data_IF_887574196115
#
_entry.id   IF_887574196115
#
_cell.length_a   1.000
_cell.length_b   1.000
_cell.length_c   1.000
_cell.angle_alpha   90.00
_cell.angle_beta   90.00
_cell.angle_gamma   90.00
#
_symmetry.space_group_name_H-M   'P 1'
#
loop_
_entity.id
_entity.type
_entity.pdbx_description
1 polymer ?
#
# COMPACT_ATOMS: atom_id res chain seq x y z
N UNK A 1 -8.13 -21.78 -17.00
CA UNK A 1 -8.39 -21.22 -15.68
C UNK A 1 -7.87 -20.55 -15.53
N UNK A 2 -8.73 -19.18 -14.83
CA UNK A 2 -8.04 -17.73 -14.60
C UNK A 2 -6.91 -17.90 -13.31
N UNK A 3 -5.94 -17.10 -13.57
CA UNK A 3 -5.09 -16.73 -12.55
C UNK A 3 -4.88 -15.63 -11.95
N UNK A 4 -4.86 -15.32 -10.59
CA UNK A 4 -4.75 -14.05 -10.35
C UNK A 4 -3.79 -14.31 -9.64
N UNK A 5 -2.47 -12.81 -9.64
CA UNK A 5 -1.21 -12.95 -9.08
C UNK A 5 -1.29 -11.46 -8.41
N UNK A 6 -1.19 -11.42 -7.29
CA UNK A 6 -0.72 -10.57 -5.91
C UNK A 6 0.44 -10.10 -5.95
N UNK A 7 0.50 -8.39 -6.18
CA UNK A 7 1.82 -8.57 -5.97
C UNK A 7 2.03 -6.97 -4.98
N UNK A 8 2.64 -7.07 -3.81
CA UNK A 8 2.81 -6.38 -2.93
C UNK A 8 3.49 -5.38 -2.99
N UNK A 9 3.14 -4.23 -2.47
CA UNK A 9 4.35 -3.23 -1.83
C UNK A 9 5.86 -3.40 -1.81
N UNK A 10 6.51 -1.82 -1.28
CA UNK A 10 7.85 -1.76 -0.96
C UNK A 10 7.74 -2.56 0.78
N UNK A 11 9.06 -3.47 0.80
CA UNK A 11 9.38 -3.98 2.00
C UNK A 11 8.22 -5.24 2.28
N UNK A 12 7.56 -5.68 1.68
CA UNK A 12 6.76 -6.35 1.98
C UNK A 12 6.47 -7.95 1.36
N UNK A 13 6.05 -9.13 2.20
CA UNK A 13 5.99 -9.98 1.17
C UNK A 13 5.12 -11.09 1.65
N UNK A 14 4.64 -11.51 0.75
CA UNK A 14 3.28 -12.55 0.64
C UNK A 14 2.35 -12.61 2.27
N UNK A 15 2.75 -12.83 3.13
CA UNK A 15 2.29 -12.71 4.54
C UNK A 15 1.57 -11.73 4.68
N UNK A 16 1.91 -10.85 4.13
CA UNK A 16 1.26 -9.05 4.66
C UNK A 16 0.17 -9.11 3.56
N UNK A 17 -0.52 -9.97 3.01
CA UNK A 17 -2.05 -10.02 2.07
C UNK A 17 -2.78 -10.12 3.56
N UNK A 18 -2.43 -10.84 4.47
CA UNK A 18 -3.58 -10.96 5.24
C UNK A 18 -4.89 -11.68 5.55
N UNK A 19 -4.81 -12.35 4.65
CA UNK A 19 -5.48 -13.38 4.75
C UNK A 19 -6.62 -13.06 3.13
N UNK A 20 -6.53 -11.85 2.44
CA UNK A 20 -7.13 -11.18 1.35
C UNK A 20 -7.04 -12.51 0.25
N UNK A 21 -5.86 -12.87 -0.01
CA UNK A 21 -5.68 -14.42 -0.77
C UNK A 21 -6.55 -15.39 -0.75
N UNK A 22 -6.17 -15.70 1.09
CA UNK A 22 -7.57 -16.68 0.91
C UNK A 22 -9.25 -16.63 1.06
N UNK A 23 -9.02 -15.17 0.97
CA UNK A 23 -10.84 -14.47 0.78
C UNK A 23 -10.93 -14.70 -0.89
N UNK A 24 -10.15 -14.77 -1.62
CA UNK A 24 -10.27 -14.95 -3.37
C UNK A 24 -10.17 -16.48 -3.38
N UNK A 25 -9.33 -16.98 -2.51
CA UNK A 25 -9.37 -18.58 -3.30
C UNK A 25 -10.80 -19.13 -2.64
N UNK A 26 -11.13 -18.71 -1.37
CA UNK A 26 -12.69 -19.10 -0.96
C UNK A 26 -13.41 -18.46 -2.08
N UNK A 27 -13.40 -18.13 -3.41
CA UNK A 27 -14.19 -17.93 -4.00
C UNK A 27 -14.14 -18.81 -5.56
N UNK A 28 -13.18 -19.32 -5.05
CA UNK A 28 -13.01 -20.47 -5.95
C UNK A 28 -11.78 -19.80 -7.40
N UNK A 29 -11.26 -18.97 -6.78
CA UNK A 29 -9.98 -18.69 -7.40
C UNK A 29 -8.87 -18.75 -7.20
N UNK A 30 -8.30 -19.23 -8.84
CA UNK A 30 -6.68 -19.50 -8.13
C UNK A 30 -5.58 -18.15 -7.94
N UNK A 31 -4.93 -18.60 -6.94
CA UNK A 31 -4.64 -17.43 -6.49
C UNK A 31 -3.02 -17.55 -6.22
N UNK A 32 -1.63 -16.72 -6.75
CA UNK A 32 -0.51 -16.27 -6.92
C UNK A 32 0.23 -15.48 -5.76
N UNK A 33 1.03 -15.46 -5.21
CA UNK A 33 1.22 -14.17 -4.12
C UNK A 33 2.97 -14.51 -4.13
N UNK A 34 3.73 -14.40 -5.41
CA UNK A 34 4.99 -14.18 -5.57
C UNK A 34 5.31 -13.21 -4.15
N UNK A 35 6.41 -13.98 -3.72
CA UNK A 35 7.58 -12.46 -3.13
C UNK A 35 8.74 -11.85 -4.05
N UNK A 36 8.83 -10.56 -3.56
CA UNK A 36 10.01 -9.87 -4.48
C UNK A 36 11.23 -10.24 -3.70
N UNK A 37 12.79 -10.31 -4.87
CA UNK A 37 13.93 -10.09 -4.25
C UNK A 37 14.37 -8.94 -3.11
N UNK A 38 14.77 -9.52 -2.29
CA UNK A 38 14.69 -8.57 -1.19
C UNK A 38 13.81 -9.08 0.42
N UNK A 39 12.70 -9.79 -0.12
CA UNK A 39 11.55 -9.66 0.92
C UNK A 39 11.35 -11.26 0.91
N UNK A 40 10.35 -11.34 2.09
CA UNK A 40 10.20 -13.38 2.34
C UNK A 40 10.88 -14.39 1.84
N UNK A 41 10.34 -14.92 1.20
CA UNK A 41 11.40 -16.28 0.70
C UNK A 41 12.65 -16.21 0.32
N UNK A 42 12.51 -14.69 -0.76
CA UNK A 42 13.75 -14.16 -1.28
C UNK A 42 14.12 -12.96 -0.89
N UNK A 43 14.44 -13.26 0.69
CA UNK A 43 14.55 -11.87 1.44
C UNK A 43 16.41 -11.79 1.46
N UNK A 44 17.19 -13.28 1.14
CA UNK A 44 18.40 -13.12 1.17
C UNK A 44 18.91 -12.73 -0.37
N UNK A 45 18.00 -12.39 -1.25
CA UNK A 45 18.27 -11.93 -2.70
C UNK A 45 18.82 -10.43 -2.11
N UNK A 46 19.46 -9.73 -3.57
CA UNK A 46 19.55 -8.49 -3.73
C UNK A 46 18.37 -7.79 -4.08
N UNK A 47 17.57 -7.01 -4.08
CA UNK A 47 16.51 -6.00 -4.63
C UNK A 47 17.16 -5.46 -5.15
N UNK A 48 16.65 -5.95 -6.77
CA UNK A 48 16.77 -4.56 -8.03
C UNK A 48 16.77 -3.51 -7.84
N UNK A 49 17.45 -2.55 -8.92
CA UNK A 49 17.72 -1.16 -8.85
C UNK A 49 16.18 -0.68 -9.88
N UNK A 50 15.61 -1.43 -10.83
CA UNK A 50 14.71 -0.94 -11.77
C UNK A 50 13.40 -1.66 -11.66
N UNK A 51 12.38 -1.59 -11.30
CA UNK A 51 10.91 -1.97 -11.38
C UNK A 51 10.59 -3.11 -12.63
N UNK A 52 11.57 -2.78 -13.82
CA UNK A 52 11.43 -4.02 -15.16
C UNK A 52 12.46 -5.17 -14.72
N UNK A 53 13.60 -5.10 -13.28
CA UNK A 53 13.89 -6.19 -13.41
C UNK A 53 13.52 -7.10 -12.03
N UNK A 54 12.57 -6.52 -11.64
CA UNK A 54 11.51 -7.55 -10.66
C UNK A 54 10.63 -7.89 -11.28
N UNK A 55 9.76 -7.49 -12.34
CA UNK A 55 8.95 -7.90 -13.07
C UNK A 55 9.52 -9.08 -14.00
N UNK A 56 10.69 -9.18 -14.58
CA UNK A 56 11.37 -10.46 -14.91
C UNK A 56 11.83 -11.79 -13.84
N UNK A 57 11.91 -11.28 -12.37
CA UNK A 57 11.87 -12.06 -11.83
C UNK A 57 11.03 -12.84 -10.95
N UNK A 58 9.51 -12.13 -11.06
CA UNK A 58 8.51 -12.46 -11.10
C UNK A 58 7.97 -13.06 -12.26
N UNK A 59 8.53 -13.06 -13.87
CA UNK A 59 7.53 -13.63 -14.72
C UNK A 59 8.47 -14.98 -14.58
N UNK A 60 9.85 -14.98 -13.71
CA UNK A 60 10.71 -16.81 -13.66
C UNK A 60 9.51 -17.38 -12.80
N UNK A 61 9.31 -16.88 -11.93
CA UNK A 61 8.63 -17.67 -10.79
C UNK A 61 7.04 -18.13 -11.02
N UNK A 62 6.10 -17.28 -12.35
CA UNK A 62 5.04 -17.46 -12.49
C UNK A 62 5.51 -18.55 -13.81
N UNK A 63 6.58 -18.46 -14.62
CA UNK A 63 6.90 -19.71 -15.70
C UNK A 63 6.52 -21.02 -15.52
N UNK A 64 6.79 -21.22 -13.76
CA UNK A 64 7.50 -22.40 -13.19
C UNK A 64 5.64 -23.05 -12.69
N UNK A 65 4.63 -21.48 -12.72
CA UNK A 65 3.36 -21.95 -12.31
C UNK A 65 1.92 -21.80 -13.38
N UNK A 66 2.32 -20.97 -14.17
CA UNK A 66 1.21 -20.75 -14.53
C UNK A 66 1.35 -21.52 -16.73
N UNK A 67 0.30 -22.08 -16.81
CA UNK A 67 0.54 -22.70 -18.26
C UNK A 67 0.34 -21.66 -19.37
N UNK A 68 1.35 -22.47 -20.45
CA UNK A 68 1.37 -21.07 -21.30
C UNK A 68 -0.34 -21.18 -21.92
N UNK A 69 -0.65 -19.97 -22.60
CA UNK A 69 -1.90 -19.53 -22.74
C UNK A 69 -3.03 -19.37 -21.69
N UNK A 70 -2.76 -19.68 -20.30
CA UNK A 70 -3.32 -19.36 -19.09
C UNK A 70 -3.43 -17.47 -18.79
N UNK A 71 -4.70 -17.26 -18.76
CA UNK A 71 -5.23 -15.44 -18.29
C UNK A 71 -4.39 -15.27 -17.23
N UNK A 72 -4.15 -14.56 -17.28
CA UNK A 72 -3.27 -13.67 -15.50
C UNK A 72 -4.47 -12.31 -15.48
N UNK A 73 -4.66 -11.88 -14.15
CA UNK A 73 -5.34 -11.15 -13.63
C UNK A 73 -4.39 -10.20 -12.73
N UNK A 74 -3.78 -9.22 -12.79
CA UNK A 74 -2.73 -8.58 -12.13
C UNK A 74 -3.19 -7.74 -10.79
N UNK A 75 -3.23 -7.78 -9.24
CA UNK A 75 -3.72 -6.78 -8.36
C UNK A 75 -1.96 -6.30 -7.81
N UNK A 76 -1.81 -5.16 -7.94
CA UNK A 76 -0.92 -4.11 -7.72
C UNK A 76 -0.69 -3.62 -6.66
N UNK A 77 -0.13 -3.60 -5.51
CA UNK A 77 -0.59 -2.48 -4.75
C UNK A 77 0.99 -1.67 -4.24
N UNK A 78 0.32 -0.23 -4.42
CA UNK A 78 1.65 0.77 -4.07
C UNK A 78 2.62 0.62 -5.10
N UNK A 79 4.17 0.08 -4.81
CA UNK A 79 5.03 -0.38 -5.86
C UNK A 79 4.73 -1.75 -6.23
N UNK A 80 4.02 -2.44 -6.21
CA UNK A 80 3.31 -3.31 -6.78
C UNK A 80 2.04 -3.35 -8.15
N UNK A 81 1.94 -2.07 -7.65
CA UNK A 81 1.52 -1.15 -9.49
C UNK A 81 2.25 -0.89 -9.66
N UNK A 82 3.16 -0.27 -9.62
CA UNK A 82 4.04 -0.23 -10.68
C UNK A 82 5.12 -1.67 -11.61
N UNK A 83 4.86 -2.44 -10.84
CA UNK A 83 5.62 -3.58 -10.89
C UNK A 83 4.37 -4.33 -12.18
N UNK A 84 2.70 -4.44 -11.69
CA UNK A 84 2.02 -4.88 -12.62
C UNK A 84 1.92 -4.25 -13.58
N UNK A 85 2.10 -2.95 -14.01
CA UNK A 85 2.07 -2.48 -15.41
C UNK A 85 3.25 -2.64 -15.92
N UNK A 86 4.48 -2.96 -15.54
CA UNK A 86 5.84 -3.33 -15.92
C UNK A 86 5.63 -5.08 -16.38
N UNK A 87 5.14 -5.35 -15.96
CA UNK A 87 4.86 -6.84 -16.44
C UNK A 87 3.43 -6.82 -17.48
N UNK A 88 2.81 -6.48 -17.52
CA UNK A 88 1.60 -6.06 -18.67
C UNK A 88 2.58 -5.29 -19.77
N UNK A 89 3.40 -4.76 -19.63
CA UNK A 89 4.19 -3.91 -21.14
C UNK A 89 5.36 -4.94 -21.39
N UNK A 90 5.76 -6.10 -20.55
CA UNK A 90 6.42 -6.84 -20.96
C UNK A 90 5.92 -7.83 -21.48
N UNK A 91 4.72 -8.54 -21.06
CA UNK A 91 4.15 -9.69 -21.60
C UNK A 91 2.20 -9.29 -21.56
N UNK A 92 2.26 -8.74 -22.63
CA UNK A 92 0.48 -8.14 -22.40
C UNK A 92 -0.29 -8.99 -23.29
N UNK A 93 0.52 -10.15 -23.81
CA UNK A 93 -0.77 -11.33 -24.46
C UNK A 93 -1.15 -12.47 -23.24
N UNK A 94 -0.24 -12.53 -22.25
CA UNK A 94 -0.63 -13.31 -21.11
C UNK A 94 -1.36 -12.45 -20.41
N UNK A 95 -1.78 -10.90 -19.75
CA UNK A 95 -2.53 -10.49 -19.43
C UNK A 95 -3.49 -9.96 -19.57
N UNK A 96 -4.85 -10.48 -18.88
CA UNK A 96 -6.35 -9.87 -18.95
C UNK A 96 -6.73 -8.26 -18.47
N UNK A 97 -6.18 -8.10 -17.60
CA UNK A 97 -6.57 -6.81 -16.43
C UNK A 97 -5.69 -6.69 -15.68
N UNK A 98 -5.43 -5.64 -15.38
CA UNK A 98 -4.27 -4.86 -14.56
C UNK A 98 -4.83 -3.84 -13.25
N UNK A 99 -4.92 -4.15 -11.97
CA UNK A 99 -5.68 -3.43 -10.88
C UNK A 99 -4.64 -3.00 -10.28
N UNK A 100 -4.24 -1.71 -10.45
CA UNK A 100 -3.48 -0.76 -9.63
C UNK A 100 -4.20 0.06 -8.58
N UNK A 101 -3.43 -0.35 -7.30
CA UNK A 101 -4.19 0.27 -5.97
C UNK A 101 -3.56 0.80 -5.41
N UNK A 102 -3.66 2.25 -4.99
CA UNK A 102 -2.89 3.04 -4.34
C UNK A 102 -0.97 3.21 -5.01
N UNK A 103 -1.09 3.16 -5.83
CA UNK A 103 0.28 3.50 -6.68
C UNK A 103 0.53 4.79 -7.10
N UNK A 104 1.58 5.09 -8.10
CA UNK A 104 2.15 6.43 -8.65
C UNK A 104 3.44 6.27 -9.73
N UNK A 105 3.73 7.40 -10.39
CA UNK A 105 4.62 7.42 -11.36
C UNK A 105 5.83 8.58 -11.20
N UNK A 106 6.63 8.70 -10.84
CA UNK A 106 8.20 9.84 -11.59
C UNK A 106 7.74 10.82 -12.20
N UNK A 107 7.20 10.06 -13.48
CA UNK A 107 6.48 11.42 -15.09
C UNK A 107 5.02 11.93 -14.59
N UNK A 108 4.15 11.20 -13.54
CA UNK A 108 3.45 11.87 -13.03
C UNK A 108 2.68 12.40 -12.04
N UNK A 109 3.13 12.19 -11.20
CA UNK A 109 2.90 13.06 -9.97
C UNK A 109 4.62 13.29 -9.51
N UNK A 110 4.32 14.71 -8.47
CA UNK A 110 5.56 15.13 -7.96
C UNK A 110 5.53 14.34 -6.69
N UNK A 111 7.15 14.08 -6.11
CA UNK A 111 7.91 13.45 -5.28
C UNK A 111 7.03 13.57 -3.92
N UNK A 112 6.68 14.32 -3.73
CA UNK A 112 5.52 14.84 -2.56
C UNK A 112 4.32 14.21 -2.23
N UNK A 113 3.63 13.95 -3.72
CA UNK A 113 2.36 13.43 -3.95
C UNK A 113 2.91 11.77 -3.84
N UNK A 114 3.98 11.32 -3.74
CA UNK A 114 4.19 10.04 -4.12
C UNK A 114 4.65 9.27 -2.59
N UNK A 115 4.84 10.31 -1.57
CA UNK A 115 5.24 9.90 -0.59
C UNK A 115 5.29 11.13 0.74
N UNK A 116 4.45 10.96 1.51
CA UNK A 116 3.97 12.26 2.31
C UNK A 116 5.00 11.88 3.59
N UNK A 117 6.30 12.79 3.86
CA UNK A 117 7.16 12.66 4.87
C UNK A 117 6.97 12.83 5.91
N UNK A 118 5.42 13.97 5.87
CA UNK A 118 5.18 14.87 7.10
C UNK A 118 4.37 13.62 7.97
N UNK A 119 3.46 12.62 6.91
CA UNK A 119 2.74 11.48 7.69
C UNK A 119 3.37 10.28 7.91
N UNK A 120 4.88 10.35 7.42
CA UNK A 120 5.29 9.46 7.99
C UNK A 120 6.37 9.76 9.08
N UNK A 121 6.58 11.14 9.59
CA UNK A 121 7.56 11.62 10.42
C UNK A 121 6.59 11.74 11.60
N UNK A 122 4.72 11.54 11.33
CA UNK A 122 3.96 11.81 12.48
C UNK A 122 3.94 10.40 12.83
N UNK A 123 3.74 9.36 11.98
CA UNK A 123 3.32 7.63 12.10
C UNK A 123 4.10 7.00 13.12
N UNK A 124 5.68 7.69 12.74
CA UNK A 124 6.98 7.32 13.57
C UNK A 124 6.79 8.29 15.08
N UNK A 125 6.51 9.16 15.53
CA UNK A 125 6.28 9.75 16.50
C UNK A 125 5.14 8.49 17.58
N UNK A 126 4.04 8.92 16.71
CA UNK A 126 2.76 8.32 17.35
C UNK A 126 2.85 6.56 17.42
N UNK A 127 3.34 5.90 17.12
CA UNK A 127 3.61 4.35 16.92
C UNK A 127 3.26 3.64 18.06
N UNK A 128 2.83 2.59 18.34
CA UNK A 128 2.65 1.58 19.03
C UNK A 128 4.17 1.21 20.04
N UNK A 129 4.36 1.32 20.92
CA UNK A 129 4.81 0.94 21.76
C UNK A 129 4.65 -0.34 22.69
N UNK A 130 6.08 -1.52 23.19
CA UNK A 130 5.45 -2.55 23.61
C UNK A 130 6.55 -3.72 23.34
N UNK A 131 6.86 -5.07 23.99
CA UNK A 131 7.70 -5.65 24.15
C UNK A 131 7.49 -6.61 22.75
N UNK A 132 6.53 -6.70 22.44
CA UNK A 132 6.49 -7.27 21.08
C UNK A 132 5.81 -6.93 19.54
N UNK A 133 5.98 -5.43 19.92
CA UNK A 133 5.57 -4.61 18.96
C UNK A 133 7.09 -4.12 18.50
N UNK A 134 7.26 -4.44 17.47
CA UNK A 134 8.18 -3.70 16.29
C UNK A 134 8.23 -2.35 15.30
N UNK A 135 9.03 -1.33 16.07
CA UNK A 135 8.62 0.20 16.12
C UNK A 135 8.56 0.66 14.46
N UNK A 136 9.28 -0.05 14.11
CA UNK A 136 9.06 0.55 12.16
C UNK A 136 7.31 -0.17 11.73
N UNK A 137 7.28 -1.57 12.12
CA UNK A 137 6.28 -1.80 12.07
C UNK A 137 4.95 -1.30 12.29
N UNK A 138 5.07 -1.02 13.71
CA UNK A 138 3.89 -0.42 14.33
C UNK A 138 3.86 1.19 13.52
N UNK A 139 4.82 2.19 13.16
CA UNK A 139 4.74 3.05 12.09
C UNK A 139 4.09 2.64 10.78
N UNK A 140 5.04 1.64 10.01
CA UNK A 140 4.12 1.31 9.36
C UNK A 140 2.38 0.94 8.89
N UNK A 141 2.14 0.41 9.58
CA UNK A 141 0.74 0.05 10.11
C UNK A 141 0.30 1.01 10.38
N UNK A 142 0.56 1.73 11.20
CA UNK A 142 -0.01 3.50 11.50
C UNK A 142 -0.04 4.22 9.81
N UNK A 143 0.91 4.33 8.90
CA UNK A 143 0.91 5.12 7.82
C UNK A 143 -0.13 4.61 6.89
N UNK A 144 0.17 3.18 7.11
CA UNK A 144 -0.22 2.08 5.98
C UNK A 144 -2.13 1.86 6.22
N UNK A 145 -2.39 1.89 7.73
CA UNK A 145 -3.71 1.26 7.90
C UNK A 145 -4.65 2.52 8.02
N UNK A 146 -6.10 3.10 7.90
CA UNK A 146 -6.88 3.81 7.88
C UNK A 146 -7.98 3.21 9.41
N UNK A 147 -7.97 2.24 9.32
CA UNK A 147 -8.72 1.44 10.41
C UNK A 147 -8.08 0.23 11.22
N UNK A 148 -6.95 0.09 11.12
CA UNK A 148 -6.11 -0.90 11.99
C UNK A 148 -4.70 -0.17 12.53
N UNK A 149 -5.22 1.07 12.15
CA UNK A 149 -3.66 2.19 12.81
C UNK A 149 -3.23 1.73 14.37
N UNK A 150 -3.84 1.18 15.15
CA UNK A 150 -3.96 0.92 16.84
C UNK A 150 -4.27 -0.36 16.50
N UNK A 151 -4.27 -0.98 15.74
CA UNK A 151 -4.13 -2.54 15.89
C UNK A 151 -3.30 -2.89 16.31
N UNK A 152 -2.84 -3.66 18.03
CA UNK A 152 -1.89 -4.07 18.40
C UNK A 152 -1.44 -5.31 18.11
N UNK A 153 -2.56 -6.36 17.28
CA UNK A 153 -2.67 -7.85 17.39
C UNK A 153 -1.94 -8.07 15.82
N UNK A 154 -2.34 -6.90 14.68
CA UNK A 154 -2.25 -7.04 13.51
C UNK A 154 -0.18 -6.55 13.52
N UNK A 155 0.13 -5.42 14.57
CA UNK A 155 0.97 -4.80 14.95
C UNK A 155 2.29 -6.04 15.24
N UNK A 156 1.43 -6.80 16.25
CA UNK A 156 2.60 -8.20 16.78
C UNK A 156 2.33 -8.86 15.53
N UNK A 157 2.02 -9.14 14.67
CA UNK A 157 1.43 -10.50 13.64
C UNK A 157 3.23 -9.77 12.79
N UNK A 158 2.70 -8.92 11.93
CA UNK A 158 3.58 -7.86 11.18
C UNK A 158 5.51 -7.88 12.00
N UNK A 159 5.47 -7.71 13.24
CA UNK A 159 6.67 -8.06 13.97
C UNK A 159 7.23 -9.28 13.62
N UNK A 160 6.56 -9.92 14.08
CA UNK A 160 6.54 -11.65 14.17
C UNK A 160 7.37 -12.05 12.64
N UNK A 161 6.42 -11.49 11.38
CA UNK A 161 6.84 -11.42 10.17
C UNK A 161 8.17 -11.05 10.07
N UNK A 162 8.71 -9.42 10.44
CA UNK A 162 10.22 -9.29 10.13
C UNK A 162 11.10 -9.57 10.73
N UNK A 163 10.82 -10.32 12.20
CA UNK A 163 11.64 -11.43 13.06
C UNK A 163 11.99 -12.42 11.76
N UNK A 164 11.30 -12.90 11.23
CA UNK A 164 11.29 -14.28 11.04
C UNK A 164 12.17 -14.16 9.35
N UNK A 165 11.70 -13.16 8.73
CA UNK A 165 12.32 -12.61 6.93
C UNK A 165 12.14 -11.58 6.79
N UNK A 166 13.28 -10.40 7.12
CA UNK A 166 13.42 -8.87 7.03
C UNK A 166 13.91 -8.39 6.13
N UNK A 167 13.48 -7.46 5.51
CA UNK A 167 14.38 -6.84 3.92
C UNK A 167 15.83 -5.98 4.72
N UNK A 168 17.06 -6.37 4.19
CA UNK A 168 18.68 -5.49 4.57
C UNK A 168 17.76 -4.43 4.28
N UNK A 169 18.97 -3.35 5.32
CA UNK A 169 18.65 -1.73 5.42
C UNK A 169 19.13 -1.49 3.54
N UNK A 170 19.68 -2.59 3.08
CA UNK A 170 20.27 -2.16 1.65
C UNK A 170 19.04 -2.76 0.57
N UNK A 171 18.69 -3.37 1.09
CA UNK A 171 17.45 -3.86 -0.14
C UNK A 171 16.44 -3.00 0.54
N UNK A 172 15.90 -2.58 1.59
CA UNK A 172 14.85 -1.51 1.30
C UNK A 172 15.50 0.02 0.83
N UNK A 173 16.48 0.49 0.69
CA UNK A 173 16.99 1.62 -0.20
C UNK A 173 17.15 0.73 -1.48
N UNK A 174 17.47 -0.15 -1.52
CA UNK A 174 16.83 -0.54 -3.29
C UNK A 174 15.78 -0.35 -3.94
N UNK A 175 14.94 -0.97 -2.62
CA UNK A 175 13.27 -1.16 -3.55
C UNK A 175 13.41 0.47 -3.58
N UNK A 176 13.10 1.30 -2.45
CA UNK A 176 12.83 2.96 -2.27
C UNK A 176 13.30 3.42 -4.17
N UNK A 177 14.20 3.39 -3.84
CA UNK A 177 15.02 3.73 -5.10
C UNK A 177 14.70 3.24 -6.32
N UNK A 178 14.30 1.64 -6.73
CA UNK A 178 13.83 1.71 -7.52
C UNK A 178 11.89 2.14 -7.97
N UNK A 179 11.37 2.00 -6.89
CA UNK A 179 9.95 2.92 -6.95
C UNK A 179 10.26 4.26 -7.27
N UNK A 180 11.28 4.87 -6.47
CA UNK A 180 11.38 6.61 -6.66
C UNK A 180 11.16 6.89 -7.95
N UNK A 181 12.60 6.19 -9.08
CA UNK A 181 13.08 6.53 -10.47
C UNK A 181 11.54 5.71 -11.10
N UNK A 182 10.69 5.19 -10.79
CA UNK A 182 9.63 4.39 -11.98
C UNK A 182 9.20 5.24 -12.27
N UNK A 183 9.13 5.27 -14.30
CA UNK A 183 8.60 6.16 -14.91
C UNK A 183 7.50 4.99 -15.21
N UNK A 184 6.07 5.79 -15.56
CA UNK A 184 5.00 4.99 -16.29
C UNK A 184 5.09 4.63 -17.58
N UNK A 185 5.10 3.45 -18.46
CA UNK A 185 5.04 3.30 -19.46
C UNK A 185 3.77 4.47 -20.66
N UNK A 186 4.07 5.15 -21.27
CA UNK A 186 3.03 5.63 -22.06
C UNK A 186 1.63 5.04 -22.54
N UNK A 187 2.20 3.47 -22.80
CA UNK A 187 0.40 2.89 -23.13
C UNK A 187 0.81 1.61 -23.03
N UNK A 188 -0.08 0.30 -22.27
CA UNK A 188 0.31 -0.67 -22.19
C UNK A 188 -1.51 -1.31 -23.21
N UNK A 189 -1.20 -2.38 -23.79
CA UNK A 189 -2.09 -2.80 -24.42
C UNK A 189 -3.33 -3.70 -23.66
N UNK A 190 -3.67 -3.57 -22.45
CA UNK A 190 -4.45 -4.61 -21.54
C UNK A 190 -5.30 -3.25 -20.92
N UNK A 191 -6.34 -3.77 -20.48
CA UNK A 191 -7.47 -3.14 -19.51
C UNK A 191 -6.76 -2.67 -18.44
N UNK A 192 -6.93 -1.56 -17.62
CA UNK A 192 -6.30 -1.00 -16.71
C UNK A 192 -7.15 -0.46 -15.81
N UNK A 193 -7.64 -1.07 -14.54
CA UNK A 193 -8.50 -0.17 -13.70
C UNK A 193 -7.52 0.55 -12.64
N UNK A 194 -7.65 1.47 -11.92
CA UNK A 194 -6.72 2.20 -10.66
C UNK A 194 -8.00 2.95 -9.78
N UNK A 195 -7.50 2.08 -8.63
CA UNK A 195 -8.06 2.15 -7.44
C UNK A 195 -7.58 2.92 -6.30
N UNK A 196 -8.08 3.41 -5.47
CA UNK A 196 -7.20 4.13 -4.40
C UNK A 196 -7.76 4.10 -2.88
N UNK A 197 -7.36 4.33 -1.44
CA UNK A 197 -8.50 4.50 -0.62
C UNK A 197 -8.39 6.01 0.00
N UNK A 198 -9.99 6.64 0.44
CA UNK A 198 -9.87 7.85 0.57
C UNK A 198 -9.10 8.24 1.47
N UNK A 199 -8.39 7.61 2.56
CA UNK A 199 -7.47 7.61 3.64
C UNK A 199 -6.31 7.28 3.37
N UNK A 200 -5.57 6.99 2.37
CA UNK A 200 -4.26 7.12 2.01
C UNK A 200 -3.51 8.11 2.60
N UNK A 201 -2.70 7.72 4.14
CA UNK A 201 -1.75 9.04 4.57
C UNK A 201 -0.20 8.45 3.74
N UNK A 202 0.15 7.82 3.17
CA UNK A 202 1.11 7.85 2.41
C UNK A 202 1.72 8.23 1.08
N UNK A 203 0.71 7.92 0.14
CA UNK A 203 0.38 8.80 -1.32
C UNK A 203 -0.58 9.20 -1.51
N UNK A 204 -0.63 10.22 -2.13
CA UNK A 204 -2.00 11.12 -2.49
C UNK A 204 -2.85 10.58 -3.28
N UNK A 205 -3.98 10.61 -3.05
CA UNK A 205 -5.19 10.07 -3.92
C UNK A 205 -4.74 10.92 -5.43
N UNK A 206 -3.93 12.21 -5.61
CA UNK A 206 -3.62 12.81 -6.73
C UNK A 206 -2.65 12.19 -7.53
N UNK A 207 -1.64 11.17 -7.40
CA UNK A 207 -1.19 9.89 -7.87
C UNK A 207 -2.19 8.74 -8.55
N UNK A 208 -3.33 8.55 -7.72
CA UNK A 208 -3.70 7.74 -8.47
C UNK A 208 -4.81 7.98 -9.76
N UNK A 209 -5.19 9.70 -9.52
CA UNK A 209 -5.69 10.47 -10.48
C UNK A 209 -5.60 10.71 -11.23
N UNK A 210 -3.10 10.72 -11.13
CA UNK A 210 -2.77 11.03 -12.33
C UNK A 210 -2.88 10.04 -13.56
N UNK A 211 -2.84 8.73 -12.78
CA UNK A 211 -2.48 7.24 -13.32
C UNK A 211 -3.78 7.21 -14.32
N UNK A 212 -5.16 7.01 -13.00
CA UNK A 212 -6.13 6.65 -14.07
C UNK A 212 -6.44 7.99 -15.28
N UNK A 213 -6.16 9.30 -15.64
CA UNK A 213 -6.18 9.92 -16.48
C UNK A 213 -5.10 9.90 -17.66
N UNK A 214 -3.77 9.15 -17.08
CA UNK A 214 -2.64 8.58 -18.10
C UNK A 214 -3.26 7.60 -18.86
N UNK A 215 -4.07 6.74 -18.11
CA UNK A 215 -4.49 5.24 -18.56
C UNK A 215 -6.51 5.38 -19.35
N UNK A 216 -6.63 6.33 -19.31
CA UNK A 216 -8.24 7.03 -20.04
C UNK A 216 -9.12 6.12 -19.20
N UNK A 217 -9.39 5.84 -17.94
CA UNK A 217 -9.83 5.11 -16.98
C UNK A 217 -10.33 5.91 -15.78
N UNK A 218 -11.55 5.36 -15.19
CA UNK A 218 -12.33 5.92 -14.18
C UNK A 218 -11.62 5.61 -12.56
N UNK A 219 -11.19 6.39 -11.85
CA UNK A 219 -10.95 5.90 -10.58
C UNK A 219 -11.59 5.62 -9.36
N UNK A 220 -11.38 4.54 -9.00
CA UNK A 220 -12.25 3.79 -8.22
C UNK A 220 -11.93 4.26 -6.93
N UNK A 221 -12.60 4.59 -6.35
CA UNK A 221 -12.39 5.36 -4.65
C UNK A 221 -13.25 4.49 -3.59
N UNK A 222 -12.12 3.92 -2.46
CA UNK A 222 -12.81 2.77 -1.54
C UNK A 222 -12.60 3.77 -0.08
N UNK A 223 -13.87 3.82 0.33
CA UNK A 223 -14.27 4.67 1.61
C UNK A 223 -13.83 4.50 2.57
N UNK A 224 -12.96 5.40 2.99
CA UNK A 224 -12.71 4.89 4.31
C UNK A 224 -11.27 3.57 4.78
N UNK A 225 -10.89 4.30 3.69
CA UNK A 225 -9.51 2.49 3.37
C UNK A 225 -8.49 3.83 3.15
N UNK A 226 -7.66 3.33 3.86
CA UNK A 226 -5.87 4.03 3.80
C UNK A 226 -4.92 3.13 2.81
N UNK A 227 -4.31 3.35 2.72
CA UNK A 227 -2.75 2.49 1.84
C UNK A 227 -3.40 0.64 1.41
N UNK A 228 -2.98 0.52 2.70
CA UNK A 228 -3.25 -1.37 2.42
C UNK A 228 -5.12 -1.72 2.53
N UNK A 229 -5.39 -1.61 1.24
CA UNK A 229 -6.60 -1.68 1.00
C UNK A 229 -7.36 -3.18 1.65
N UNK A 230 -6.11 -4.13 1.35
CA UNK A 230 -6.48 -5.54 1.37
C UNK A 230 -6.99 -6.00 2.79
N UNK A 231 -6.34 -4.85 4.19
CA UNK A 231 -6.52 -5.00 5.30
C UNK A 231 -8.01 -3.91 5.56
N UNK A 232 -7.94 -2.70 4.90
CA UNK A 232 -8.77 -2.08 5.58
C UNK A 232 -10.28 -2.21 4.63
N UNK A 233 -10.54 -2.73 3.87
CA UNK A 233 -11.32 -2.74 3.05
C UNK A 233 -11.89 -4.22 1.91
N UNK A 234 -11.36 -5.40 2.67
CA UNK A 234 -11.14 -6.47 1.62
C UNK A 234 -12.29 -6.79 0.67
N UNK A 235 -12.96 -6.76 1.81
CA UNK A 235 -14.72 -7.14 1.20
C UNK A 235 -14.94 -6.34 0.07
N UNK A 236 -14.99 -5.08 0.29
CA UNK A 236 -14.52 -4.05 -0.81
C UNK A 236 -13.80 -4.04 -2.15
N UNK A 237 -13.04 -4.21 -1.82
CA UNK A 237 -11.88 -4.84 -2.99
C UNK A 237 -12.06 -5.94 -3.50
N UNK A 238 -12.17 -7.01 -3.17
CA UNK A 238 -12.75 -8.38 -3.69
C UNK A 238 -14.08 -7.82 -4.57
N UNK A 239 -14.84 -7.38 -3.80
CA UNK A 239 -16.30 -7.08 -4.71
C UNK A 239 -15.71 -6.24 -5.91
N UNK A 240 -14.90 -5.51 -6.37
CA UNK A 240 -14.36 -4.51 -7.22
C UNK A 240 -13.68 -5.33 -8.07
N UNK A 241 -12.87 -6.53 -7.59
CA UNK A 241 -11.73 -7.10 -8.37
C UNK A 241 -12.86 -7.73 -9.16
N UNK A 242 -14.00 -8.43 -8.75
CA UNK A 242 -14.62 -9.52 -9.27
C UNK A 242 -15.93 -8.86 -10.19
N UNK A 243 -16.44 -7.74 -10.13
CA UNK A 243 -17.37 -6.84 -10.82
C UNK A 243 -17.18 -6.78 -11.95
N UNK A 244 -15.55 -6.43 -12.23
CA UNK A 244 -15.14 -6.14 -13.33
C UNK A 244 -14.27 -7.34 -14.14
N UNK A 245 -14.74 -8.31 -13.70
CA UNK A 245 -13.86 -9.83 -14.38
C UNK A 245 -15.53 -10.54 -14.68
N UNK A 246 -16.70 -10.48 -13.64
CA UNK A 246 -17.72 -11.10 -13.75
C UNK A 246 -18.82 -9.71 -14.01
N UNK A 247 -19.11 -9.45 -14.99
CA UNK A 247 -19.66 -8.17 -15.44
C UNK A 247 -21.80 -8.51 -15.40
N UNK A 248 -21.46 -10.25 -15.24
CA UNK A 248 -23.13 -10.52 -15.39
C UNK A 248 -23.91 -11.42 -14.35
N UNK A 249 -22.98 -11.56 -13.50
CA UNK A 249 -24.02 -11.30 -12.14
C UNK A 249 -24.49 -10.18 -10.90
N UNK A 250 -25.96 -9.96 -11.02
CA UNK A 250 -26.54 -9.22 -10.35
C UNK A 250 -26.05 -8.82 -9.08
N UNK A 251 -25.48 -7.46 -8.24
CA UNK A 251 -24.78 -7.27 -6.91
C UNK A 251 -25.31 -7.43 -6.60
N UNK A 252 -25.26 -8.07 -5.17
CA UNK A 252 -25.98 -8.36 -3.90
C UNK A 252 -25.48 -7.17 -3.14
N UNK A 253 -25.92 -5.90 -2.64
CA UNK A 253 -25.20 -5.28 -1.70
C UNK A 253 -24.33 -5.73 -0.81
N UNK A 254 -23.06 -5.70 -0.68
CA UNK A 254 -22.24 -5.77 0.27
C UNK A 254 -22.77 -5.03 1.58
N UNK A 255 -22.88 -5.50 2.27
CA UNK A 255 -23.24 -6.08 3.65
C UNK A 255 -22.16 -5.33 4.74
N UNK A 256 -21.80 -4.46 5.43
CA UNK A 256 -20.80 -4.39 5.96
C UNK A 256 -20.95 -4.76 7.45
N UNK A 257 -20.54 -6.97 7.04
CA UNK A 257 -19.94 -7.46 8.25
C UNK A 257 -18.20 -7.64 7.77
N UNK A 258 -17.66 -6.54 7.81
CA UNK A 258 -15.87 -6.36 8.06
C UNK A 258 -15.80 -7.01 9.83
N UNK A 259 -16.02 -8.41 10.12
CA UNK A 259 -15.13 -9.05 11.16
C UNK A 259 -13.90 -9.53 10.87
N UNK A 260 -12.82 -9.07 11.37
CA UNK A 260 -11.53 -9.04 10.80
C UNK A 260 -11.22 -10.58 10.96
N UNK A 261 -10.62 -11.26 9.71
CA UNK A 261 -9.88 -12.57 9.74
C UNK A 261 -8.58 -12.17 10.72
N UNK A 262 -8.73 -11.99 12.03
CA UNK A 262 -7.45 -11.79 12.97
C UNK A 262 -8.25 -12.80 14.11
N UNK A 263 -9.29 -13.77 14.01
CA UNK A 263 -9.66 -14.52 14.89
C UNK A 263 -8.78 -15.58 15.48
N UNK A 264 -7.83 -15.64 14.89
CA UNK A 264 -6.40 -16.89 14.58
C UNK A 264 -5.87 -17.37 15.47
N UNK A 265 -5.44 -16.04 15.82
CA UNK A 265 -3.90 -15.47 16.83
C UNK A 265 -4.21 -15.06 18.16
N UNK A 266 -5.60 -14.83 18.51
CA UNK A 266 -5.95 -13.98 19.48
C UNK A 266 -6.08 -14.52 20.93
N UNK A 267 -4.78 -15.00 21.34
CA UNK A 267 -4.16 -14.93 22.85
C UNK A 267 -3.47 -14.53 23.91
N UNK A 268 -3.36 -12.80 23.58
CA UNK A 268 -2.34 -12.00 24.44
C UNK A 268 -3.09 -10.60 24.14
N UNK A 269 -3.74 -10.36 25.18
CA UNK A 269 -4.41 -8.89 25.52
C UNK A 269 -3.09 -7.80 25.53
N UNK A 270 -2.63 -7.07 24.40
CA UNK A 270 -2.03 -5.86 24.71
C UNK A 270 -3.48 -4.71 24.43
N UNK A 271 -2.62 -4.12 25.90
CA UNK A 271 -3.24 -3.07 26.28
C UNK A 271 -2.70 -1.76 25.23
N UNK A 272 -3.36 -1.52 24.42
CA UNK A 272 -2.91 0.07 23.53
C UNK A 272 -3.82 1.34 24.40
N UNK A 273 -4.27 1.45 25.31
CA UNK A 273 -4.82 2.79 26.15
C UNK A 273 -3.34 3.49 26.32
N UNK A 274 -2.17 3.37 26.73
CA UNK A 274 -1.51 4.82 26.70
C UNK A 274 -1.30 5.32 25.49
N UNK A 275 -1.84 4.43 24.38
CA UNK A 275 -2.09 5.44 22.80
C UNK A 275 -2.87 6.62 22.84
N UNK A 276 -4.08 6.60 23.64
CA UNK A 276 -4.61 7.90 23.30
C UNK A 276 -4.11 8.94 23.98
N UNK A 277 -3.87 8.85 25.16
CA UNK A 277 -3.24 9.95 25.93
C UNK A 277 -1.97 10.11 25.42
N UNK A 278 -1.19 10.00 24.45
CA UNK A 278 0.08 10.23 23.79
C UNK A 278 -0.26 11.19 22.56
N UNK A 279 -0.89 10.45 21.69
CA UNK A 279 -1.79 12.00 21.20
C UNK A 279 -2.64 12.70 21.03
N UNK A 280 -3.65 12.87 22.20
CA UNK A 280 -3.95 14.31 22.68
C UNK A 280 -2.88 14.85 22.77
N UNK A 281 -1.87 14.57 23.84
CA UNK A 281 -0.58 15.19 24.30
C UNK A 281 0.22 16.08 22.99
N UNK A 282 0.76 15.21 21.98
CA UNK A 282 1.31 15.41 20.70
C UNK A 282 0.39 16.08 20.15
N UNK A 283 -1.18 16.50 20.05
CA UNK A 283 -1.45 17.13 19.00
C UNK A 283 -1.65 18.64 19.83
N UNK A 284 -1.70 18.43 20.95
CA UNK A 284 -1.96 20.04 22.05
C UNK A 284 -0.41 20.27 21.81
N UNK A 285 0.81 19.93 21.92
CA UNK A 285 2.26 19.80 21.65
C UNK A 285 2.01 21.04 20.17
N UNK A 286 1.83 20.00 19.21
CA UNK A 286 1.75 20.52 17.92
C UNK A 286 0.97 21.90 17.84
N UNK A 287 0.08 22.04 18.16
CA UNK A 287 -1.25 23.38 17.79
C UNK A 287 -0.39 24.46 18.90
N UNK A 288 0.32 24.24 20.19
CA UNK A 288 1.01 25.25 21.14
C UNK A 288 1.96 25.90 19.90
N UNK A 289 3.05 24.79 19.33
CA UNK A 289 3.94 25.35 18.49
C UNK A 289 4.00 26.10 17.34
N UNK A 290 2.62 25.74 16.87
CA UNK A 290 2.45 26.20 15.48
C UNK A 290 1.41 27.71 16.19
N UNK A 291 0.87 27.70 17.04
CA UNK A 291 -0.24 29.11 17.79
C UNK A 291 1.36 30.33 17.99
N UNK A 292 2.24 29.82 18.57
CA UNK A 292 3.45 30.20 19.12
C UNK A 292 4.52 30.87 17.62
N UNK A 293 4.19 29.70 16.93
CA UNK A 293 5.20 30.69 15.40
C UNK A 293 4.18 30.87 14.24
N UNK A 294 3.18 31.25 14.19
CA UNK A 294 1.87 32.32 13.73
C UNK A 294 1.81 33.56 14.45
N UNK A 295 2.01 33.63 15.70
CA UNK A 295 1.94 34.79 16.60
C UNK A 295 3.40 35.60 16.16
N UNK A 296 4.24 34.39 16.51
CA UNK A 296 5.58 35.66 16.23
C UNK A 296 5.90 35.64 14.45
N UNK A 297 5.74 35.37 13.51
CA UNK A 297 5.46 35.65 12.24
C UNK A 297 4.20 37.13 12.13
N UNK A 298 3.24 37.20 12.64
CA UNK A 298 2.33 38.37 12.34
C UNK A 298 3.01 39.34 13.50
N UNK A 299 3.63 38.99 14.52
CA UNK A 299 3.91 40.37 14.87
C UNK A 299 5.05 41.40 14.34
N UNK A 300 5.99 40.04 13.94
CA UNK A 300 7.13 40.65 12.85
C UNK A 300 6.82 41.03 11.61
N UNK A 301 5.82 41.24 10.79
CA UNK A 301 4.95 41.76 10.12
C UNK A 301 4.34 42.89 10.53
N UNK A 302 3.96 43.16 11.38
CA UNK A 302 3.29 44.53 12.03
C UNK A 302 4.48 45.64 12.20
N UNK A 303 5.87 45.19 12.55
CA UNK A 303 6.92 46.32 12.96
C UNK A 303 7.43 46.42 11.74
N UNK A 304 7.14 46.05 10.48
CA UNK A 304 8.18 46.63 9.61
C UNK A 304 6.97 47.59 8.33
N UNK A 305 6.40 47.82 8.86
CA UNK A 305 4.94 48.93 8.40
C UNK A 305 5.08 50.35 8.94
N UNK A 306 5.13 50.57 10.25
CA UNK A 306 5.93 51.91 10.80
C UNK A 306 6.86 52.62 10.34
N UNK A 307 8.08 51.98 9.74
CA UNK A 307 9.24 53.23 9.07
C UNK A 307 9.45 53.66 7.81
N UNK A 308 8.16 53.71 7.29
CA UNK A 308 7.76 55.06 6.06
C UNK A 308 7.13 55.51 6.38
N UNK A 309 7.19 56.76 6.60
CA UNK A 309 6.96 57.92 6.52
C UNK A 309 8.02 59.30 6.75
#
# INVERSE_FOLDING_TARGET
MTTWVLLRGLMRDQRHWNGFDQRLRQKGLRVLTPDLPGNGTLSTEASPLKIADYAHVVWLQLDEQVQEGEAIYLLGLSMGGMLALEMARQRPWQIRHVFVLNSSAANLSAWYQRFNPLNALKAFFLRARGKALHPIESTIVRLTSFRHRRDCSLIAEWSEFRRQSSPTIRNAWRQLWAAFQYQCPLTVEVPISVLCGDRDALVSMASSKALAQHFHTDLIVLAYCGHDAAIDAPAKLAHYLLAIVEPTKPQAEVQEDDEPAHAQYAHTQYSCNDLLEEEMAFNEAIFSVWDEKALSILHSKSSTVNHRQ
#
